data_IF_359361864357
#
_entry.id   IF_359361864357
#
_cell.length_a   1.000
_cell.length_b   1.000
_cell.length_c   1.000
_cell.angle_alpha   90.00
_cell.angle_beta   90.00
_cell.angle_gamma   90.00
#
_symmetry.space_group_name_H-M   'P 1'
#
loop_
_entity.id
_entity.type
_entity.pdbx_description
1 polymer ?
#
# COMPACT_ATOMS: atom_id res chain seq x y z
N UNK A 1 4.28 -10.76 -0.84
CA UNK A 1 3.36 -9.80 -1.66
C UNK A 1 1.94 -10.41 -1.61
N UNK A 2 1.66 -11.64 -2.07
CA UNK A 2 0.59 -12.11 -1.42
C UNK A 2 0.03 -11.87 -0.11
N UNK A 3 0.69 -11.70 1.00
CA UNK A 3 0.05 -11.79 2.36
C UNK A 3 0.32 -10.27 2.53
N UNK A 4 1.12 -9.61 1.66
CA UNK A 4 0.15 -8.16 2.23
C UNK A 4 -0.94 -7.72 1.86
N UNK A 5 -1.30 -8.36 0.65
CA UNK A 5 -2.97 -7.70 0.04
C UNK A 5 -4.08 -8.67 1.08
N UNK A 6 -3.43 -9.85 1.41
CA UNK A 6 -4.28 -10.41 3.07
C UNK A 6 -4.44 -9.39 4.05
N UNK A 7 -3.27 -8.74 4.38
CA UNK A 7 -3.39 -8.14 5.77
C UNK A 7 -4.13 -6.54 5.40
N UNK A 8 -4.18 -6.47 4.09
CA UNK A 8 -4.65 -5.05 3.74
C UNK A 8 -6.23 -5.09 3.55
N UNK A 9 -6.27 -6.48 3.54
CA UNK A 9 -7.84 -6.56 3.25
C UNK A 9 -8.68 -7.28 4.41
N UNK A 10 -8.07 -8.19 5.46
CA UNK A 10 -8.39 -8.10 6.54
C UNK A 10 -8.86 -7.00 7.39
N UNK A 11 -7.66 -5.88 7.18
CA UNK A 11 -7.39 -4.71 7.96
C UNK A 11 -8.68 -3.62 7.30
N UNK A 12 -8.91 -3.57 5.94
CA UNK A 12 -9.89 -2.72 5.41
C UNK A 12 -11.76 -2.77 5.75
N UNK A 13 -11.27 -4.49 6.24
CA UNK A 13 -12.74 -4.65 7.29
C UNK A 13 -12.75 -4.97 8.26
N UNK A 14 -11.56 -4.98 9.16
CA UNK A 14 -11.76 -5.21 10.91
C UNK A 14 -11.65 -3.83 11.13
N UNK A 15 -10.45 -3.01 10.62
CA UNK A 15 -10.25 -1.91 11.26
C UNK A 15 -10.30 -0.65 9.85
N UNK A 16 -11.32 -0.39 9.46
CA UNK A 16 -11.10 0.51 7.46
C UNK A 16 -10.47 2.04 8.16
N UNK A 17 -10.74 2.29 9.15
CA UNK A 17 -10.53 4.35 9.33
C UNK A 17 -8.90 4.16 9.57
N UNK A 18 -8.25 2.71 10.36
CA UNK A 18 -6.80 2.74 10.52
C UNK A 18 -6.05 3.72 9.25
N UNK A 19 -5.29 3.92 10.26
CA UNK A 19 -4.39 4.43 9.01
C UNK A 19 -3.16 3.96 8.22
N UNK A 20 -2.92 3.45 6.99
CA UNK A 20 -2.24 2.35 6.34
C UNK A 20 -0.91 2.78 6.33
N UNK A 21 -0.76 4.16 5.57
CA UNK A 21 0.09 4.76 5.31
C UNK A 21 0.30 6.20 5.56
N UNK A 22 1.34 6.82 5.40
CA UNK A 22 1.52 8.49 4.91
C UNK A 22 2.13 8.92 3.94
N UNK A 23 1.07 9.87 3.46
CA UNK A 23 1.98 10.51 1.83
C UNK A 23 2.03 12.35 1.93
N UNK A 24 3.35 12.69 2.37
CA UNK A 24 3.13 13.84 2.50
C UNK A 24 2.65 14.16 4.10
N UNK A 25 2.74 13.39 5.06
CA UNK A 25 2.01 13.97 5.93
C UNK A 25 0.03 13.70 6.40
N UNK A 26 -0.16 13.62 4.57
CA UNK A 26 -1.82 12.53 4.49
C UNK A 26 -1.57 11.01 4.94
N UNK A 27 -2.80 11.20 5.71
CA UNK A 27 -3.20 9.98 5.96
C UNK A 27 -4.26 9.32 4.97
N UNK A 28 -3.25 7.64 4.78
CA UNK A 28 -4.34 7.01 3.61
C UNK A 28 -4.85 6.08 4.36
N UNK A 29 -6.16 5.50 4.72
CA UNK A 29 -6.67 4.69 5.47
C UNK A 29 -6.48 3.04 4.63
N UNK A 30 -7.09 2.28 5.78
CA UNK A 30 -6.82 0.84 4.78
C UNK A 30 -8.05 0.56 3.86
N UNK A 31 -8.78 1.33 4.13
CA UNK A 31 -10.27 1.30 3.50
C UNK A 31 -10.17 1.73 2.32
N UNK A 32 -9.51 3.20 2.28
CA UNK A 32 -9.28 3.87 0.98
C UNK A 32 -8.18 3.41 0.11
N UNK A 33 -7.14 2.84 0.70
CA UNK A 33 -6.23 1.73 0.10
C UNK A 33 -6.60 0.54 -0.53
N UNK A 34 -7.61 -0.20 -0.04
CA UNK A 34 -8.01 -1.43 -0.25
C UNK A 34 -8.97 -1.33 -1.93
N UNK A 35 -10.04 -0.16 -1.72
CA UNK A 35 -10.76 0.16 -2.61
C UNK A 35 -10.05 0.22 -3.58
N UNK A 36 -8.67 1.44 -3.82
CA UNK A 36 -8.27 1.22 -4.92
C UNK A 36 -7.58 0.44 -5.43
N UNK A 37 -6.95 -0.53 -4.82
CA UNK A 37 -6.08 -1.79 -4.96
C UNK A 37 -7.36 -2.50 -6.18
N UNK A 38 -8.73 -2.50 -5.04
CA UNK A 38 -9.63 -3.05 -5.99
C UNK A 38 -10.50 -2.61 -7.26
N UNK A 39 -10.82 -0.82 -7.34
CA UNK A 39 -10.38 -0.62 -8.31
C UNK A 39 -9.47 -1.10 -9.73
N UNK A 40 -8.41 -0.95 -9.52
CA UNK A 40 -7.07 -1.41 -10.56
C UNK A 40 -7.09 -2.93 -10.80
N UNK A 41 -7.41 -3.56 -9.89
CA UNK A 41 -7.20 -4.68 -10.16
C UNK A 41 -7.76 -5.50 -11.43
N UNK A 42 -8.96 -5.39 -12.43
CA UNK A 42 -9.77 -5.92 -13.44
C UNK A 42 -8.47 -4.90 -14.49
N UNK A 43 -7.92 -3.54 -14.71
CA UNK A 43 -7.08 -2.90 -15.01
C UNK A 43 -5.85 -3.47 -15.77
N UNK A 44 -5.07 -3.79 -13.95
CA UNK A 44 -3.83 -4.73 -14.39
C UNK A 44 -4.05 -5.87 -14.87
N UNK A 45 -4.91 -6.83 -14.33
CA UNK A 45 -5.42 -8.32 -14.72
C UNK A 45 -5.29 -8.19 -16.22
N UNK A 46 -6.35 -7.22 -16.93
CA UNK A 46 -6.74 -7.21 -18.36
C UNK A 46 -5.03 -6.82 -19.28
N UNK A 47 -3.90 -6.46 -18.91
CA UNK A 47 -2.78 -5.97 -19.02
C UNK A 47 -1.85 -6.94 -18.60
N UNK A 48 -2.34 -8.08 -18.40
CA UNK A 48 -1.33 -9.15 -18.28
C UNK A 48 0.19 -8.58 -16.95
N UNK A 49 -0.93 -7.87 -16.17
CA UNK A 49 0.76 -7.30 -15.23
C UNK A 49 0.24 -7.43 -13.84
N UNK A 50 1.10 -7.95 -12.85
CA UNK A 50 1.52 -8.44 -11.74
C UNK A 50 0.26 -7.78 -10.78
N UNK A 51 -0.29 -8.53 -9.31
CA UNK A 51 -1.07 -7.45 -8.23
C UNK A 51 -0.16 -6.41 -8.05
N UNK A 52 1.23 -6.49 -7.71
CA UNK A 52 2.30 -5.60 -7.29
C UNK A 52 1.71 -4.01 -7.63
N UNK A 53 1.85 -4.44 -9.73
CA UNK A 53 1.56 -2.82 -10.03
C UNK A 53 -0.34 -2.17 -9.88
N UNK A 54 -1.00 -3.23 -9.40
CA UNK A 54 -2.28 -2.83 -8.85
C UNK A 54 -2.33 -1.85 -7.84
N UNK A 55 -1.35 -2.42 -6.93
CA UNK A 55 -0.77 -1.65 -5.88
C UNK A 55 -0.53 -0.43 -5.80
N UNK A 56 1.10 -0.49 -6.98
CA UNK A 56 2.08 0.73 -7.23
C UNK A 56 0.55 1.79 -7.58
N UNK A 57 0.05 1.42 -8.43
CA UNK A 57 -1.00 2.57 -9.52
C UNK A 57 -2.11 2.86 -8.32
N UNK A 58 -2.61 2.04 -7.52
CA UNK A 58 -3.76 2.64 -6.18
C UNK A 58 -2.86 3.50 -5.16
N UNK A 59 -1.60 3.82 -5.12
CA UNK A 59 -0.46 4.57 -4.27
C UNK A 59 -0.58 5.67 -5.13
N UNK A 60 -0.34 5.70 -6.60
CA UNK A 60 0.23 6.53 -7.57
C UNK A 60 -1.51 7.48 -7.72
N UNK A 61 -2.34 6.92 -7.36
CA UNK A 61 -3.75 7.70 -7.42
C UNK A 61 -4.04 8.33 -6.25
N UNK A 62 -3.60 8.05 -4.88
CA UNK A 62 -3.49 8.67 -3.90
C UNK A 62 -2.45 9.50 -3.55
N UNK A 63 -1.83 9.81 -4.42
CA UNK A 63 -0.39 11.11 -3.78
C UNK A 63 -1.46 12.54 -3.81
N UNK A 64 -1.19 13.16 -2.62
CA UNK A 64 -1.64 14.13 -2.68
C UNK A 64 -0.92 14.93 -3.39
N UNK A 65 -1.51 16.41 -3.76
CA UNK A 65 -1.42 17.33 -4.15
C UNK A 65 -0.19 17.59 -5.11
N UNK A 66 0.66 18.24 -3.67
CA UNK A 66 2.04 18.35 -4.03
C UNK A 66 2.81 17.81 -4.40
N UNK A 67 2.74 16.20 -4.04
CA UNK A 67 3.78 14.83 -4.30
C UNK A 67 3.48 15.04 -5.94
N UNK A 68 2.00 14.70 -6.42
CA UNK A 68 1.93 14.57 -8.01
C UNK A 68 2.85 16.20 -8.81
N UNK A 69 3.06 17.39 -8.22
CA UNK A 69 3.46 18.19 -8.63
C UNK A 69 4.78 17.79 -8.81
N UNK A 70 5.77 16.85 -8.12
CA UNK A 70 6.91 16.84 -8.28
C UNK A 70 7.42 15.87 -9.49
N UNK A 71 8.84 15.82 -9.73
CA UNK A 71 9.16 14.57 -11.24
C UNK A 71 8.49 13.75 -10.76
N UNK A 72 8.41 12.80 -11.80
CA UNK A 72 7.98 10.99 -12.10
C UNK A 72 9.17 10.61 -11.14
N UNK A 73 10.19 10.69 -10.54
CA UNK A 73 11.14 10.32 -10.46
C UNK A 73 10.65 10.05 -8.80
N UNK A 74 10.88 11.53 -8.23
CA UNK A 74 10.13 11.90 -6.84
C UNK A 74 8.88 11.30 -6.63
N UNK A 75 7.87 10.99 -6.83
CA UNK A 75 6.51 10.14 -7.13
C UNK A 75 6.97 8.68 -6.91
N UNK A 76 7.95 8.37 -7.89
CA UNK A 76 8.34 6.90 -7.93
C UNK A 76 8.63 6.66 -6.34
N UNK A 77 9.83 7.31 -6.05
CA UNK A 77 10.42 7.02 -4.22
C UNK A 77 9.11 7.17 -3.11
N UNK A 78 8.17 8.12 -3.35
CA UNK A 78 7.43 7.93 -2.44
C UNK A 78 6.26 6.78 -2.62
N UNK A 79 5.99 6.09 -3.78
CA UNK A 79 5.16 4.89 -4.11
C UNK A 79 6.17 3.74 -3.58
N UNK A 80 7.47 3.72 -3.63
CA UNK A 80 8.43 2.78 -3.32
C UNK A 80 8.42 3.07 -1.65
N UNK A 81 8.92 3.76 -1.03
CA UNK A 81 8.78 4.47 0.23
C UNK A 81 6.88 3.81 1.22
N UNK A 82 6.34 3.87 0.34
CA UNK A 82 4.83 3.60 0.88
C UNK A 82 4.29 2.02 0.80
N UNK A 83 5.24 1.30 -0.42
CA UNK A 83 4.80 -0.14 -0.44
C UNK A 83 5.93 -0.60 0.53
N UNK A 84 7.10 -0.33 0.78
CA UNK A 84 8.15 -0.37 1.67
C UNK A 84 7.86 -0.89 3.15
N UNK A 85 7.07 0.55 3.63
CA UNK A 85 6.29 0.99 5.18
C UNK A 85 4.99 -0.46 4.91
N UNK A 86 3.97 -0.97 4.40
CA UNK A 86 3.44 -1.45 4.37
C UNK A 86 3.72 -2.84 3.94
N UNK A 87 4.98 -3.06 3.95
CA UNK A 87 5.68 -4.46 3.84
C UNK A 87 6.31 -4.66 5.10
N UNK A 88 6.50 -3.68 5.89
CA UNK A 88 7.09 -4.32 7.18
C UNK A 88 6.40 -4.95 8.45
N UNK A 89 4.66 -4.69 7.87
CA UNK A 89 4.27 -5.62 8.65
C UNK A 89 4.14 -6.69 8.84
N UNK A 90 5.01 -7.79 7.46
CA UNK A 90 4.97 -9.21 7.36
C UNK A 90 6.28 -9.50 7.58
N UNK A 91 7.80 -8.36 8.06
CA UNK A 91 8.81 -8.86 8.32
C UNK A 91 8.68 -9.28 10.19
N UNK A 92 7.40 -8.67 11.00
CA UNK A 92 7.26 -8.94 12.37
C UNK A 92 6.82 -10.23 12.09
N UNK A 93 5.83 -10.70 11.41
CA UNK A 93 4.23 -12.04 11.77
C UNK A 93 5.73 -12.90 11.64
N UNK A 94 7.00 -13.14 10.84
CA UNK A 94 7.79 -14.01 10.51
C UNK A 94 9.01 -14.17 11.47
N UNK A 95 8.92 -13.20 12.51
CA UNK A 95 10.03 -13.87 13.77
C UNK A 95 9.12 -14.23 15.12
N UNK A 96 9.20 -16.05 14.81
CA UNK A 96 8.69 -17.10 15.70
C UNK A 96 9.58 -16.28 17.08
N UNK A 97 9.60 -15.50 17.90
CA UNK A 97 10.01 -15.65 19.18
C UNK A 97 11.49 -14.80 19.01
N UNK A 98 11.58 -13.01 19.12
CA UNK A 98 12.64 -12.38 19.73
C UNK A 98 12.70 -11.96 21.11
N UNK A 99 13.21 -13.00 21.79
CA UNK A 99 13.68 -12.84 23.56
C UNK A 99 12.42 -12.57 24.33
N UNK A 100 12.33 -13.93 25.07
CA UNK A 100 12.47 -13.90 26.84
C UNK A 100 13.79 -13.71 26.91
N UNK A 101 14.28 -12.56 28.14
CA UNK A 101 15.17 -12.33 28.60
C UNK A 101 15.88 -10.95 28.26
#
# INVERSE_FOLDING_TARGET
MTDLFVQIEDRAVSTPRMTAVRLDGEAVTFDALHQKITEYGPVVAAQGLSRGAALAAALMSLLPQRVRELSPVEQGEWVAAATQWLGRGLADVGSPLGEAV
#
